data_IF_024569606454
#
_entry.id   IF_024569606454
#
_cell.length_a   1.000
_cell.length_b   1.000
_cell.length_c   1.000
_cell.angle_alpha   90.00
_cell.angle_beta   90.00
_cell.angle_gamma   90.00
#
_symmetry.space_group_name_H-M   'P 1'
#
loop_
_entity.id
_entity.type
_entity.pdbx_description
1 polymer ?
#
# COMPACT_ATOMS: atom_id res chain seq x y z
N UNK A 1 -15.31 2.31 -6.01
CA UNK A 1 -13.87 1.57 -6.41
C UNK A 1 -12.68 1.66 -6.44
N UNK A 2 -12.67 3.08 -7.56
CA UNK A 2 -11.26 3.78 -7.60
C UNK A 2 -10.88 4.75 -6.37
N UNK A 3 -11.28 4.65 -5.08
CA UNK A 3 -11.11 5.00 -3.65
C UNK A 3 -9.80 4.03 -3.40
N UNK A 4 -10.24 2.91 -2.98
CA UNK A 4 -9.29 1.16 -2.76
C UNK A 4 -8.25 1.17 -3.88
N UNK A 5 -8.89 1.28 -5.11
CA UNK A 5 -7.56 0.51 -5.79
C UNK A 5 -6.62 1.53 -6.09
N UNK A 6 -6.78 3.16 -6.13
CA UNK A 6 -5.75 3.71 -6.15
C UNK A 6 -4.88 3.87 -5.08
N UNK A 7 -4.60 3.58 -3.97
CA UNK A 7 -3.94 3.56 -3.05
C UNK A 7 -3.60 2.07 -2.60
N UNK A 8 -4.39 1.07 -3.21
CA UNK A 8 -3.26 -0.56 -3.86
C UNK A 8 -2.18 -0.13 -5.16
N UNK A 9 -2.31 0.27 -5.81
CA UNK A 9 -1.43 0.63 -7.07
C UNK A 9 -0.39 1.64 -6.78
N UNK A 10 -0.23 2.36 -6.37
CA UNK A 10 0.46 2.94 -5.23
C UNK A 10 1.20 2.56 -4.13
N UNK A 11 0.72 2.19 -3.98
CA UNK A 11 1.20 1.32 -2.69
C UNK A 11 1.88 0.10 -3.00
N UNK A 12 1.77 -0.75 -4.06
CA UNK A 12 2.28 -1.97 -4.43
C UNK A 12 3.34 -1.32 -5.54
N UNK A 13 3.27 -0.43 -6.26
CA UNK A 13 4.58 0.20 -6.76
C UNK A 13 5.99 0.91 -6.11
N UNK A 14 4.95 1.66 -4.91
CA UNK A 14 5.93 1.66 -3.71
C UNK A 14 6.93 0.53 -3.56
N UNK A 15 6.08 -0.30 -2.59
CA UNK A 15 6.58 -1.53 -2.46
C UNK A 15 7.57 -2.52 -2.94
N UNK A 16 7.20 -2.57 -4.51
CA UNK A 16 8.38 -3.57 -5.81
C UNK A 16 9.50 -2.71 -5.50
N UNK A 17 8.90 -1.62 -5.84
CA UNK A 17 10.45 -0.01 -6.04
C UNK A 17 11.65 -0.28 -4.82
N UNK A 18 11.12 -0.03 -3.54
CA UNK A 18 11.77 0.10 -2.74
C UNK A 18 12.55 -0.98 -2.48
N UNK A 19 12.24 -2.59 -2.48
CA UNK A 19 12.56 -3.43 -2.45
C UNK A 19 13.78 -3.54 -3.75
N UNK A 20 12.91 -3.59 -4.93
CA UNK A 20 14.27 -3.48 -5.88
C UNK A 20 15.09 -2.75 -6.33
N UNK A 21 15.16 -1.56 -5.68
CA UNK A 21 16.60 -0.66 -5.66
C UNK A 21 17.61 -1.27 -4.45
N UNK A 22 16.85 -1.58 -2.84
CA UNK A 22 17.90 -1.96 -2.33
C UNK A 22 18.66 -3.69 -3.09
N UNK A 23 18.10 -3.92 -3.70
CA UNK A 23 18.45 -5.02 -4.28
C UNK A 23 19.36 -4.88 -5.64
N UNK A 24 19.22 -3.88 -6.16
CA UNK A 24 19.70 -3.27 -7.67
C UNK A 24 21.27 -3.98 -7.87
N UNK A 25 21.85 -4.28 -9.00
CA UNK A 25 22.88 -4.88 -9.04
C UNK A 25 23.51 -4.23 -9.85
N UNK A 26 22.74 -2.94 -10.45
CA UNK A 26 23.57 -1.68 -11.94
C UNK A 26 22.76 -0.83 -11.09
N UNK A 27 24.00 0.35 -11.77
CA UNK A 27 23.85 1.72 -11.22
C UNK A 27 21.95 2.27 -12.25
N UNK A 28 22.16 1.71 -13.70
CA UNK A 28 20.74 1.49 -14.60
C UNK A 28 19.80 1.16 -13.96
N UNK A 29 19.38 0.05 -13.40
CA UNK A 29 18.40 -0.81 -12.69
C UNK A 29 17.90 0.41 -11.24
N UNK A 30 18.95 0.86 -10.71
CA UNK A 30 18.62 1.44 -9.18
C UNK A 30 17.92 2.99 -10.00
N UNK A 31 18.38 3.43 -10.83
CA UNK A 31 17.69 4.95 -11.42
C UNK A 31 16.60 4.50 -12.00
N UNK A 32 16.20 3.32 -12.88
CA UNK A 32 15.45 3.20 -13.24
C UNK A 32 13.61 2.85 -12.29
N UNK A 33 14.25 2.53 -11.30
CA UNK A 33 13.31 1.92 -9.94
C UNK A 33 13.00 3.33 -9.11
N UNK A 34 13.99 4.18 -9.39
CA UNK A 34 13.78 5.15 -8.37
C UNK A 34 12.70 6.62 -9.18
N UNK A 35 13.30 6.47 -10.38
CA UNK A 35 12.05 7.18 -11.72
C UNK A 35 10.51 6.58 -11.41
N UNK A 36 10.64 5.28 -11.42
CA UNK A 36 9.29 4.61 -10.65
C UNK A 36 8.79 4.59 -9.48
N UNK A 37 9.73 4.91 -8.83
CA UNK A 37 9.29 5.69 -7.42
C UNK A 37 8.35 6.64 -7.55
N UNK A 38 9.26 7.87 -8.00
CA UNK A 38 8.96 8.83 -8.22
C UNK A 38 7.34 9.33 -9.04
N UNK A 39 7.55 8.71 -10.39
CA UNK A 39 5.98 8.42 -10.82
C UNK A 39 4.85 7.98 -9.95
N UNK A 40 5.59 7.28 -8.98
CA UNK A 40 3.96 6.98 -7.72
C UNK A 40 3.85 7.71 -6.67
N UNK A 41 5.13 8.69 -6.53
CA UNK A 41 4.72 9.98 -5.83
C UNK A 41 4.25 10.96 -6.23
N UNK A 42 4.28 11.02 -7.66
CA UNK A 42 3.40 12.37 -8.50
C UNK A 42 1.77 11.59 -8.14
N UNK A 43 1.75 9.96 -8.55
CA UNK A 43 0.36 9.61 -8.94
C UNK A 43 -0.40 9.91 -7.26
N UNK A 44 0.34 9.44 -6.26
CA UNK A 44 -0.37 9.98 -4.64
C UNK A 44 -0.65 10.79 -4.94
N UNK A 45 0.03 11.85 -4.62
CA UNK A 45 -0.76 13.25 -4.39
C UNK A 45 -1.51 13.64 -5.43
N UNK A 46 -1.72 13.57 -6.29
CA UNK A 46 -2.90 13.45 -7.01
C UNK A 46 -4.12 12.88 -6.77
N UNK A 47 -4.58 11.62 -6.09
CA UNK A 47 -5.06 10.67 -4.87
C UNK A 47 -5.38 11.63 -4.03
N UNK A 48 -4.17 11.85 -3.53
CA UNK A 48 -4.41 12.28 -2.33
C UNK A 48 -5.44 13.91 -2.02
N UNK A 49 -5.18 14.64 -3.56
CA UNK A 49 -6.16 15.68 -3.85
C UNK A 49 -7.25 15.57 -4.09
N UNK A 50 -7.46 14.85 -5.22
CA UNK A 50 -8.71 14.50 -5.70
C UNK A 50 -9.40 13.07 -4.88
N UNK A 51 -9.02 12.82 -3.98
CA UNK A 51 -10.12 11.33 -3.16
C UNK A 51 -10.12 11.62 -1.90
N UNK A 52 -10.00 10.39 -1.15
CA UNK A 52 -9.73 10.92 0.48
C UNK A 52 -8.94 10.58 1.22
N UNK A 53 -8.23 11.74 2.27
CA UNK A 53 -7.42 11.25 2.95
C UNK A 53 -6.92 10.07 3.60
N UNK A 54 -8.06 8.74 3.54
CA UNK A 54 -7.34 7.72 3.73
C UNK A 54 -6.54 6.57 2.91
N UNK A 55 -6.38 7.64 1.79
CA UNK A 55 -5.22 6.70 0.54
C UNK A 55 -3.92 6.65 1.07
N UNK A 56 -3.42 7.83 2.09
CA UNK A 56 -2.57 7.77 2.34
C UNK A 56 -1.89 6.68 3.40
N UNK A 57 -2.77 6.50 4.66
CA UNK A 57 -2.66 5.34 5.48
C UNK A 57 -3.19 3.79 4.63
N UNK A 58 -3.83 4.13 3.77
CA UNK A 58 -3.93 2.53 2.86
C UNK A 58 -2.58 2.65 2.12
N UNK A 59 -2.20 3.69 1.33
CA UNK A 59 -0.67 2.92 0.29
C UNK A 59 -0.03 3.02 1.30
N UNK A 60 0.08 3.22 2.31
CA UNK A 60 1.92 3.26 3.37
C UNK A 60 1.38 1.68 3.55
N UNK A 61 0.37 1.02 4.02
CA UNK A 61 0.14 -0.06 4.82
C UNK A 61 0.20 -1.31 3.23
N UNK A 62 -0.43 -1.13 2.19
CA UNK A 62 -0.13 -1.78 1.33
C UNK A 62 1.45 -1.83 0.68
N UNK A 63 2.40 -0.47 0.90
CA UNK A 63 3.70 -0.53 0.42
C UNK A 63 4.77 -1.67 1.45
N UNK A 64 4.34 -1.07 2.76
CA UNK A 64 5.11 -2.59 3.55
C UNK A 64 4.45 -4.06 3.40
N UNK A 65 3.62 -4.02 3.28
CA UNK A 65 2.24 -5.17 2.54
C UNK A 65 3.40 -6.24 1.60
N UNK A 66 3.52 -5.20 1.05
CA UNK A 66 4.26 -5.84 -0.68
C UNK A 66 5.80 -5.94 -0.82
N UNK A 67 6.30 -4.64 0.12
CA UNK A 67 7.80 -4.92 0.61
C UNK A 67 7.97 -6.33 1.53
N UNK A 68 7.31 -6.39 2.46
CA UNK A 68 7.75 -7.63 3.24
C UNK A 68 7.29 -9.04 2.36
N UNK A 69 6.40 -8.67 1.85
CA UNK A 69 6.02 -10.23 0.88
C UNK A 69 7.23 -10.68 -0.19
N UNK A 70 7.72 -9.12 -1.00
CA UNK A 70 8.81 -9.14 -2.25
C UNK A 70 9.84 -9.49 -2.03
N UNK A 71 9.92 -9.18 -0.55
CA UNK A 71 11.95 -9.29 0.36
C UNK A 71 12.18 -10.74 0.39
N UNK A 72 10.48 -11.11 0.95
CA UNK A 72 11.03 -12.69 1.70
C UNK A 72 10.50 -13.95 0.69
N UNK A 73 9.74 -13.58 -0.54
CA UNK A 73 9.67 -14.63 -2.02
C UNK A 73 10.83 -14.37 -2.68
N UNK A 74 11.34 -13.08 -3.18
CA UNK A 74 12.35 -13.20 -3.99
C UNK A 74 14.02 -12.88 -3.60
N UNK A 75 14.26 -12.24 -2.46
CA UNK A 75 15.12 -12.01 -1.96
C UNK A 75 15.81 -12.43 -0.75
N UNK A 76 15.28 -13.99 -0.34
CA UNK A 76 15.28 -14.81 0.61
C UNK A 76 15.39 -13.57 1.72
N UNK A 77 15.22 -13.00 2.35
CA UNK A 77 15.39 -12.19 3.29
C UNK A 77 14.57 -13.10 4.58
N UNK A 78 15.24 -13.43 5.72
CA UNK A 78 14.71 -13.70 6.62
C UNK A 78 14.36 -13.36 7.45
N UNK A 79 12.79 -13.14 7.49
CA UNK A 79 11.81 -12.48 8.64
C UNK A 79 11.72 -12.71 9.95
N UNK A 80 12.53 -12.23 10.72
CA UNK A 80 12.32 -12.75 11.83
C UNK A 80 11.65 -12.30 13.00
N UNK A 81 11.75 -12.98 14.00
CA UNK A 81 10.07 -13.01 14.78
C UNK A 81 8.99 -11.78 14.53
N UNK A 82 10.18 -11.05 15.07
CA UNK A 82 9.59 -9.39 14.99
C UNK A 82 8.81 -8.98 13.91
N UNK A 83 9.52 -9.24 12.49
CA UNK A 83 9.28 -8.87 11.18
C UNK A 83 7.86 -10.03 11.18
N UNK A 84 7.82 -10.91 11.59
CA UNK A 84 6.45 -11.70 11.86
C UNK A 84 5.09 -11.21 12.05
N UNK A 85 5.51 -11.26 13.30
CA UNK A 85 4.49 -10.14 14.38
C UNK A 85 4.14 -8.93 13.74
N UNK A 86 5.34 -8.40 13.06
CA UNK A 86 5.17 -6.90 12.41
C UNK A 86 4.06 -6.96 10.96
N UNK A 87 3.93 -7.78 10.69
CA UNK A 87 3.40 -8.70 9.25
C UNK A 87 2.09 -9.25 9.40
N UNK A 88 1.51 -9.61 10.74
CA UNK A 88 0.36 -10.00 11.29
C UNK A 88 -0.29 -8.61 11.43
N UNK A 89 0.06 -7.52 12.56
CA UNK A 89 -0.15 -6.45 12.98
C UNK A 89 -0.84 -5.87 11.59
N UNK A 90 0.28 -5.98 10.25
CA UNK A 90 0.22 -4.94 9.62
C UNK A 90 -1.08 -5.32 8.52
N UNK A 91 -1.23 -6.76 8.74
CA UNK A 91 -2.74 -7.58 7.79
C UNK A 91 -3.93 -7.16 8.60
N UNK A 92 -3.87 -6.93 10.27
CA UNK A 92 -5.45 -6.40 11.42
C UNK A 92 -5.55 -5.28 10.99
N UNK A 93 -4.54 -4.17 10.70
CA UNK A 93 -4.53 -2.88 10.70
C UNK A 93 -4.64 -2.48 8.73
N UNK A 94 -4.51 -3.15 8.04
CA UNK A 94 -4.96 -2.82 6.72
C UNK A 94 -6.63 -3.77 6.97
N UNK A 95 -7.50 -4.75 7.19
CA UNK A 95 -8.21 -4.93 7.33
C UNK A 95 -9.12 -4.26 8.41
N UNK A 96 -8.50 -3.66 9.23
CA UNK A 96 -9.70 -2.94 10.11
C UNK A 96 -9.74 -1.30 9.67
N UNK A 97 -8.33 -1.32 8.42
CA UNK A 97 -8.55 0.61 7.87
C UNK A 97 -9.97 0.26 6.69
N UNK A 98 -9.68 -1.19 5.95
CA UNK A 98 -11.46 -1.17 5.03
C UNK A 98 -12.61 -1.06 5.24
N UNK A 99 -12.55 -2.04 6.68
CA UNK A 99 -13.87 -1.99 7.81
C UNK A 99 -14.45 -0.42 7.76
N UNK A 100 -13.74 0.66 8.42
CA UNK A 100 -14.15 1.21 8.84
C UNK A 100 -14.26 2.26 7.50
N UNK A 101 -13.85 2.30 6.61
CA UNK A 101 -13.96 2.93 5.10
C UNK A 101 -15.78 2.64 4.52
N UNK A 102 -15.97 0.97 4.73
CA UNK A 102 -17.47 0.66 4.34
C UNK A 102 -18.36 1.32 5.33
N UNK A 103 -18.09 1.61 6.57
CA UNK A 103 -18.51 1.80 8.04
C UNK A 103 -20.01 3.09 7.17
N UNK A 104 -19.25 4.52 6.97
CA UNK A 104 -20.10 5.87 6.50
C UNK A 104 -20.85 5.11 5.26
N UNK A 105 -20.44 4.19 4.40
CA UNK A 105 -21.35 3.45 3.27
C UNK A 105 -22.52 3.26 3.82
N UNK A 106 -22.25 1.72 4.48
CA UNK A 106 -23.31 1.48 4.67
C UNK A 106 -24.18 1.76 5.52
N UNK A 107 -23.88 2.88 6.48
CA UNK A 107 -24.81 3.74 7.30
C UNK A 107 -25.57 4.51 6.18
N UNK A 108 -25.50 5.39 5.49
CA UNK A 108 -25.96 5.84 4.13
C UNK A 108 -26.85 5.16 3.54
N UNK A 109 -27.08 3.97 2.77
CA UNK A 109 -27.66 2.70 2.68
C UNK A 109 -29.14 2.79 3.42
N UNK A 110 -28.48 2.38 4.56
CA UNK A 110 -29.34 2.35 5.53
C UNK A 110 -30.03 3.56 6.17
N UNK A 111 -30.24 4.30 5.77
CA UNK A 111 -30.65 5.54 6.13
C UNK A 111 -31.74 5.62 4.87
N UNK A 112 -31.51 5.81 3.59
CA UNK A 112 -32.00 5.42 2.60
C UNK A 112 -33.09 4.73 1.89
N UNK A 113 -33.11 3.77 2.61
CA UNK A 113 -34.29 2.08 2.90
C UNK A 113 -34.80 1.74 4.62
N UNK A 114 -35.45 3.55 4.99
CA UNK A 114 -36.26 3.23 6.03
C UNK A 114 -37.00 2.37 5.83
N UNK A 115 -37.59 1.04 6.35
CA UNK A 115 -38.76 0.54 5.91
C UNK A 115 -40.04 1.73 7.02
#
# INVERSE_FOLDING_TARGET
MLVILFPITVGAIWGCTNVLMKYSKTNLQFIFYLLLNQCGSVLFVWGLSNLSKMVLPLANAVTLMVSALLAFCFCDERIGKSGFIGLILLCIGVFLLSGASLSPARRLKNTRNPL
#
